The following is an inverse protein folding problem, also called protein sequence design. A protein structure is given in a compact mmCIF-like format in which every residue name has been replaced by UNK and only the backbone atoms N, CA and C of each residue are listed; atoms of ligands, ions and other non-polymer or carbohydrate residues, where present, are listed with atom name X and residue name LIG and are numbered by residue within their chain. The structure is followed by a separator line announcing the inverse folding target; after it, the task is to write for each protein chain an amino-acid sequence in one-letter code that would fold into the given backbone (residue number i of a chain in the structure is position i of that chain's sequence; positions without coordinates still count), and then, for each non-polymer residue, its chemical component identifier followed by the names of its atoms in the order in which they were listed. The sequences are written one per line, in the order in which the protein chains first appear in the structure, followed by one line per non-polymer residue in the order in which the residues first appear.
data_IF_304564459275
#
_entry.id   IF_304564459275
#
_cell.length_a   1.000
_cell.length_b   1.000
_cell.length_c   1.000
_cell.angle_alpha   90.00
_cell.angle_beta   90.00
_cell.angle_gamma   90.00
#
_symmetry.space_group_name_H-M   'P 1'
#
loop_
_entity.id
_entity.type
_entity.pdbx_description
1 polymer ?
#
# COMPACT_ATOMS: atom_id res chain seq x y z
N UNK A 1 9.10 12.45 -33.52
CA UNK A 1 10.06 12.33 -32.25
C UNK A 1 9.47 12.72 -31.26
N UNK A 2 9.81 13.95 -31.00
CA UNK A 2 9.47 14.68 -29.74
C UNK A 2 8.29 14.69 -29.16
N UNK A 3 7.11 14.99 -30.21
CA UNK A 3 5.68 14.92 -29.83
C UNK A 3 5.07 13.49 -29.46
N UNK A 4 6.18 12.20 -30.19
CA UNK A 4 5.52 10.85 -29.52
C UNK A 4 6.09 10.66 -28.13
N UNK A 5 6.90 11.45 -27.65
CA UNK A 5 7.64 11.13 -26.56
C UNK A 5 6.60 11.80 -25.37
N UNK A 6 6.01 13.11 -25.72
CA UNK A 6 5.21 14.39 -25.10
C UNK A 6 3.82 13.40 -24.45
N UNK A 7 3.30 12.09 -25.34
CA UNK A 7 1.94 11.79 -25.28
C UNK A 7 2.11 10.48 -24.25
N UNK A 8 3.21 10.10 -23.85
CA UNK A 8 3.37 8.65 -22.89
C UNK A 8 3.17 8.94 -21.72
N UNK A 9 2.85 8.36 -20.84
CA UNK A 9 2.04 7.92 -19.34
C UNK A 9 3.64 7.91 -18.74
N UNK A 10 3.62 8.33 -17.16
CA UNK A 10 4.93 8.14 -16.29
C UNK A 10 4.90 6.72 -16.22
N UNK A 11 3.63 5.59 -16.33
CA UNK A 11 3.70 4.04 -16.35
C UNK A 11 4.64 3.93 -17.42
N UNK A 12 4.20 3.98 -18.62
CA UNK A 12 4.62 3.50 -20.06
C UNK A 12 6.18 3.64 -19.69
N UNK A 13 6.79 4.77 -19.55
CA UNK A 13 8.24 5.21 -19.48
C UNK A 13 8.81 4.28 -18.38
N UNK A 14 8.24 3.97 -17.00
CA UNK A 14 8.52 2.65 -16.18
C UNK A 14 8.55 1.63 -16.65
N UNK A 15 7.75 0.74 -17.36
CA UNK A 15 7.59 0.09 -18.09
C UNK A 15 9.01 0.18 -18.89
N UNK A 16 9.02 0.99 -20.07
CA UNK A 16 10.38 1.07 -20.76
C UNK A 16 11.90 0.99 -20.30
N UNK A 17 11.99 1.66 -18.70
CA UNK A 17 12.51 1.83 -18.18
C UNK A 17 13.26 0.46 -17.57
N UNK A 18 12.49 -0.18 -17.00
CA UNK A 18 11.89 -1.25 -16.65
C UNK A 18 12.96 -2.61 -17.39
N UNK A 19 12.17 -2.73 -18.59
CA UNK A 19 12.64 -3.65 -19.87
C UNK A 19 14.00 -3.24 -20.37
N UNK A 20 14.60 -1.95 -20.38
CA UNK A 20 15.61 -1.48 -21.19
C UNK A 20 17.15 -1.53 -19.71
N UNK A 21 16.59 -1.38 -18.48
CA UNK A 21 17.28 -1.89 -17.23
C UNK A 21 17.64 -3.29 -17.53
N UNK A 22 16.91 -3.82 -17.57
CA UNK A 22 16.37 -5.98 -17.48
C UNK A 22 17.79 -6.08 -18.64
N UNK A 23 17.64 -5.78 -19.63
CA UNK A 23 18.46 -5.56 -20.74
C UNK A 23 19.95 -5.54 -21.06
N UNK A 24 20.25 -4.51 -20.40
CA UNK A 24 20.97 -3.54 -20.11
C UNK A 24 21.86 -4.60 -18.71
N UNK A 25 21.57 -5.11 -17.85
CA UNK A 25 21.93 -6.06 -16.66
C UNK A 25 22.54 -7.09 -17.31
N UNK A 26 21.54 -7.52 -18.59
CA UNK A 26 21.72 -9.15 -19.53
C UNK A 26 22.94 -8.75 -20.61
N UNK A 27 23.01 -7.86 -20.60
CA UNK A 27 23.84 -7.32 -22.14
C UNK A 27 25.11 -6.88 -21.18
N UNK A 28 25.29 -6.31 -20.92
CA UNK A 28 26.78 -5.49 -19.86
C UNK A 28 26.36 -5.64 -18.75
N UNK A 29 27.02 -6.36 -17.86
CA UNK A 29 26.26 -6.60 -16.72
C UNK A 29 27.49 -6.21 -15.84
N UNK A 30 28.71 -5.62 -16.05
CA UNK A 30 29.61 -4.27 -15.73
C UNK A 30 29.14 -3.46 -15.47
N UNK A 31 28.29 -2.67 -16.61
CA UNK A 31 27.25 -1.50 -16.90
C UNK A 31 26.89 -1.58 -15.77
N UNK A 32 25.56 -2.48 -15.92
CA UNK A 32 24.60 -2.57 -14.94
C UNK A 32 24.93 -2.42 -13.64
N UNK A 33 25.83 -3.25 -13.13
CA UNK A 33 26.54 -3.04 -11.63
C UNK A 33 26.93 -1.55 -11.26
N UNK A 34 27.54 -0.88 -12.29
CA UNK A 34 28.23 0.50 -11.90
C UNK A 34 26.61 1.58 -11.58
N UNK A 35 25.79 0.81 -11.82
CA UNK A 35 24.14 2.07 -12.21
C UNK A 35 23.37 1.66 -11.03
N UNK A 36 24.05 1.09 -9.68
CA UNK A 36 23.97 1.22 -8.34
C UNK A 36 23.44 2.27 -7.52
N UNK A 37 24.33 3.10 -7.48
CA UNK A 37 24.19 4.75 -7.18
C UNK A 37 23.16 5.46 -7.53
N UNK A 38 23.21 4.98 -8.66
CA UNK A 38 21.51 5.81 -9.58
C UNK A 38 20.36 5.40 -8.48
N UNK A 39 19.99 3.72 -8.69
CA UNK A 39 18.97 3.02 -7.72
C UNK A 39 19.20 3.70 -5.80
N UNK A 40 20.42 3.86 -5.66
CA UNK A 40 20.46 4.05 -4.50
C UNK A 40 19.87 5.73 -4.19
N UNK A 41 20.78 6.64 -4.90
CA UNK A 41 19.33 7.91 -4.74
C UNK A 41 18.23 8.16 -4.88
N UNK A 42 17.54 6.84 -6.00
CA UNK A 42 16.14 7.18 -5.88
C UNK A 42 15.93 6.14 -4.48
N UNK A 43 15.92 5.55 -4.29
CA UNK A 43 15.69 4.52 -2.94
C UNK A 43 15.97 6.02 -1.38
N UNK A 44 16.98 6.43 -1.47
CA UNK A 44 17.01 7.76 -0.65
C UNK A 44 15.80 8.35 -0.60
N UNK A 45 15.10 9.48 -1.84
CA UNK A 45 15.01 10.01 -2.10
C UNK A 45 13.12 9.42 -1.29
N UNK A 46 12.81 8.64 -2.21
CA UNK A 46 11.69 7.78 -1.49
C UNK A 46 11.68 7.51 0.00
N UNK A 47 12.82 7.41 0.58
CA UNK A 47 12.80 7.03 2.39
C UNK A 47 12.75 8.64 3.00
N UNK A 48 13.13 10.02 2.05
CA UNK A 48 12.97 10.99 2.70
C UNK A 48 11.20 11.50 2.72
N UNK A 49 10.54 11.00 2.43
CA UNK A 49 9.07 10.95 2.30
C UNK A 49 8.45 10.47 3.39
N UNK A 50 8.25 9.53 3.52
CA UNK A 50 8.21 8.66 4.50
C UNK A 50 7.67 9.01 5.84
N UNK A 51 8.54 9.94 6.41
CA UNK A 51 7.92 10.67 7.98
C UNK A 51 7.31 11.85 7.74
N UNK A 52 6.93 12.42 7.20
CA UNK A 52 6.51 13.93 7.08
C UNK A 52 5.01 13.37 5.96
N UNK A 53 5.23 12.32 5.16
CA UNK A 53 3.69 11.53 5.04
C UNK A 53 3.46 11.26 5.72
N UNK A 54 3.64 10.13 6.46
CA UNK A 54 2.87 9.14 7.52
C UNK A 54 2.40 10.32 9.03
N UNK A 55 3.16 11.25 9.01
CA UNK A 55 2.60 12.04 10.03
C UNK A 55 1.69 12.55 9.74
N UNK A 56 1.67 13.64 8.76
CA UNK A 56 0.77 14.65 8.31
C UNK A 56 -0.37 14.07 8.29
N UNK A 57 -0.55 12.40 7.29
CA UNK A 57 -1.92 12.13 6.49
C UNK A 57 -2.50 11.67 8.03
N UNK A 58 -1.49 10.92 9.23
CA UNK A 58 -2.42 10.18 9.80
C UNK A 58 -3.21 11.28 11.00
N UNK A 59 -2.03 12.16 11.54
CA UNK A 59 -2.31 13.00 12.47
C UNK A 59 -3.69 14.08 11.54
N UNK A 60 -3.69 14.21 10.36
CA UNK A 60 -4.66 15.10 9.61
C UNK A 60 -6.33 14.08 9.70
N UNK A 61 -5.75 12.94 9.30
CA UNK A 61 -6.78 11.78 9.15
C UNK A 61 -7.67 11.65 10.72
N UNK A 62 -6.47 11.67 11.51
CA UNK A 62 -6.95 11.54 13.11
C UNK A 62 -8.50 12.67 13.76
N UNK A 63 -7.39 13.61 13.68
CA UNK A 63 -7.80 15.02 13.82
C UNK A 63 -9.09 15.72 12.90
N UNK A 64 -8.75 15.39 11.54
CA UNK A 64 -9.86 16.08 10.71
C UNK A 64 -11.26 16.10 11.11
N UNK A 65 -11.41 14.77 11.52
CA UNK A 65 -13.21 14.47 11.27
C UNK A 65 -14.17 15.14 12.40
N UNK A 66 -13.29 16.16 13.32
CA UNK A 66 -14.21 16.95 14.56
C UNK A 66 -15.39 16.78 13.94
N UNK A 67 -16.58 17.02 14.66
CA UNK A 67 -17.73 17.35 15.01
C UNK A 67 -19.24 16.68 14.86
N UNK A 68 -19.15 16.07 13.58
CA UNK A 68 -20.16 15.45 13.29
C UNK A 68 -20.51 14.04 13.71
N UNK A 69 -19.34 13.45 14.21
CA UNK A 69 -19.11 11.90 15.53
C UNK A 69 -20.59 11.89 15.74
N UNK A 70 -20.83 12.50 16.12
CA UNK A 70 -22.49 11.61 17.34
C UNK A 70 -23.36 11.04 16.08
N UNK A 71 -23.64 11.75 14.92
CA UNK A 71 -24.99 11.00 13.90
C UNK A 71 -23.79 10.40 13.04
N UNK A 72 -22.61 10.07 12.65
CA UNK A 72 -21.98 9.73 12.24
C UNK A 72 -21.24 8.03 12.61
N UNK A 73 -21.10 8.36 14.07
CA UNK A 73 -19.98 7.72 14.78
C UNK A 73 -20.67 6.24 14.55
N UNK A 74 -21.98 5.68 14.77
CA UNK A 74 -22.40 4.35 14.97
C UNK A 74 -21.79 3.36 13.14
N UNK A 75 -22.16 4.18 12.03
CA UNK A 75 -21.66 4.18 10.99
C UNK A 75 -20.26 4.05 10.19
N UNK A 76 -19.06 5.27 11.10
CA UNK A 76 -17.96 5.13 11.00
C UNK A 76 -17.52 3.90 12.43
N UNK A 77 -17.94 3.89 13.30
CA UNK A 77 -17.61 2.31 13.96
C UNK A 77 -17.55 1.30 12.83
N UNK A 78 -18.77 1.23 12.52
CA UNK A 78 -18.98 0.04 11.66
C UNK A 78 -18.08 -0.61 10.49
N UNK A 79 -18.12 0.93 9.89
CA UNK A 79 -16.94 0.91 8.42
C UNK A 79 -15.39 0.28 8.82
N UNK A 80 -15.18 1.17 10.07
CA UNK A 80 -13.55 0.42 10.79
C UNK A 80 -13.89 -0.76 11.24
N UNK A 81 -14.40 -1.48 11.57
CA UNK A 81 -14.52 -2.78 12.57
C UNK A 81 -14.21 -3.69 10.68
N UNK A 82 -15.30 -3.50 10.18
CA UNK A 82 -15.62 -4.15 9.02
C UNK A 82 -13.87 -3.54 8.39
N UNK A 83 -13.42 -2.55 7.87
CA UNK A 83 -12.64 -2.34 7.51
C UNK A 83 -11.14 -3.29 7.91
N UNK A 84 -10.84 -3.74 9.19
CA UNK A 84 -10.30 -3.95 9.98
C UNK A 84 -9.82 -5.71 9.94
N UNK A 85 -11.54 -6.05 10.13
CA UNK A 85 -11.82 -7.86 9.63
C UNK A 85 -11.25 -7.58 7.96
N UNK A 86 -11.23 -7.45 7.25
CA UNK A 86 -11.24 -7.69 5.75
C UNK A 86 -9.94 -7.27 5.47
N UNK A 87 -9.29 -6.40 6.15
CA UNK A 87 -7.78 -6.11 5.93
C UNK A 87 -7.27 -7.26 6.73
N UNK A 88 -7.31 -7.59 7.50
CA UNK A 88 -6.89 -9.00 8.66
C UNK A 88 -6.78 -9.88 7.26
N UNK A 89 -7.79 -10.50 7.23
CA UNK A 89 -7.70 -11.80 6.01
C UNK A 89 -6.87 -11.68 4.81
N UNK A 90 -7.12 -10.07 4.09
CA UNK A 90 -6.02 -9.70 3.10
C UNK A 90 -4.69 -10.27 3.86
N UNK A 91 -4.26 -9.40 4.73
CA UNK A 91 -2.87 -9.76 5.09
C UNK A 91 -3.03 -11.28 5.57
N UNK A 92 -3.78 -12.19 5.54
CA UNK A 92 -3.45 -13.70 6.22
C UNK A 92 -3.41 -14.41 4.96
N UNK A 93 -4.38 -13.67 3.68
CA UNK A 93 -4.09 -14.85 2.42
C UNK A 93 -2.81 -14.46 1.63
N UNK A 94 -2.36 -12.70 1.87
CA UNK A 94 -0.93 -12.53 1.45
C UNK A 94 0.47 -13.50 2.17
N UNK A 95 0.22 -13.62 3.23
CA UNK A 95 1.32 -14.59 4.14
C UNK A 95 0.87 -15.81 3.58
N UNK A 96 -0.22 -16.62 3.56
CA UNK A 96 -0.08 -17.80 2.95
C UNK A 96 0.53 -18.08 1.59
N UNK A 97 -0.05 -17.39 0.69
CA UNK A 97 0.32 -17.02 -1.10
C UNK A 97 1.58 -16.68 -1.00
N UNK A 98 2.67 -16.08 -0.29
CA UNK A 98 3.82 -15.81 -0.56
C UNK A 98 4.43 -17.04 0.50
N UNK A 99 4.28 -17.94 1.20
CA UNK A 99 4.77 -18.86 1.86
C UNK A 99 4.70 -20.11 1.07
N UNK A 100 3.68 -20.11 0.39
CA UNK A 100 3.85 -21.46 -0.34
C UNK A 100 4.57 -21.36 -1.46
N UNK A 101 4.20 -20.32 -2.55
CA UNK A 101 4.98 -19.75 -3.52
C UNK A 101 6.07 -19.77 -3.28
N UNK A 102 6.50 -19.29 -2.46
CA UNK A 102 8.49 -19.08 -2.11
C UNK A 102 9.17 -18.20 -3.15
N UNK A 103 8.46 -17.24 -3.67
CA UNK A 103 8.86 -16.41 -4.97
C UNK A 103 10.14 -15.43 -4.47
N UNK A 104 10.89 -15.73 -3.84
CA UNK A 104 12.05 -14.88 -3.45
C UNK A 104 13.07 -15.80 -2.74
N UNK A 105 12.87 -17.23 -3.11
CA UNK A 105 14.04 -17.87 -2.46
C UNK A 105 14.73 -18.33 -4.14
N UNK A 106 15.94 -17.79 -3.85
CA UNK A 106 17.10 -18.65 -4.73
C UNK A 106 17.32 -17.24 -5.53
N UNK A 107 17.00 -16.34 -5.31
CA UNK A 107 17.07 -14.90 -5.64
C UNK A 107 18.86 -14.18 -4.76
N UNK A 108 19.90 -14.68 -5.88
CA UNK A 108 20.62 -13.69 -5.29
C UNK A 108 21.05 -12.20 -5.38
N UNK A 109 20.69 -11.55 -4.14
CA UNK A 109 20.48 -10.11 -4.32
C UNK A 109 22.34 -10.21 -3.73
N UNK A 110 22.69 -9.55 -4.96
CA UNK A 110 24.55 -9.31 -4.91
C UNK A 110 24.50 -8.05 -4.09
N UNK A 111 25.16 -8.13 -2.73
CA UNK A 111 25.39 -7.56 -1.97
C UNK A 111 24.90 -6.95 -0.86
N UNK A 112 23.95 -7.99 -0.66
CA UNK A 112 23.53 -8.20 0.88
C UNK A 112 24.40 -8.19 1.50
N UNK A 113 25.10 -7.17 2.50
CA UNK A 113 25.89 -7.26 3.70
C UNK A 113 25.50 -8.56 4.58
N UNK A 114 26.22 -8.97 5.29
CA UNK A 114 26.37 -10.17 6.07
C UNK A 114 24.93 -9.60 7.10
N UNK A 115 24.25 -10.83 6.65
CA UNK A 115 22.34 -10.70 7.50
C UNK A 115 23.00 -10.06 8.87
N UNK A 116 21.96 -9.21 9.19
CA UNK A 116 22.33 -8.84 10.12
C UNK A 116 21.94 -9.85 11.15
N UNK A 117 23.63 -10.13 12.22
CA UNK A 117 23.34 -12.01 12.71
C UNK A 117 21.88 -11.47 13.77
N UNK A 118 21.06 -13.16 13.37
CA UNK A 118 19.50 -13.14 13.97
C UNK A 118 19.65 -12.13 14.98
N UNK A 119 19.34 -11.24 15.70
CA UNK A 119 19.63 -10.66 16.76
C UNK A 119 18.62 -11.51 17.78
N UNK A 120 19.37 -12.08 18.92
CA UNK A 120 18.45 -12.66 20.10
C UNK A 120 16.78 -12.14 19.81
N UNK A 121 16.11 -13.59 20.08
CA UNK A 121 14.69 -14.15 19.65
C UNK A 121 13.77 -12.94 20.40
N UNK A 122 13.15 -11.72 19.46
CA UNK A 122 13.10 -10.51 19.84
C UNK A 122 12.27 -10.77 20.55
N UNK A 123 11.83 -11.13 22.04
CA UNK A 123 11.06 -10.82 22.95
C UNK A 123 9.62 -10.05 22.59
N UNK A 124 8.59 -10.59 22.83
CA UNK A 124 7.90 -9.57 22.70
C UNK A 124 7.72 -8.57 23.36
N UNK A 125 8.45 -8.80 24.84
CA UNK A 125 8.68 -7.66 25.71
C UNK A 125 9.86 -5.93 24.96
N UNK A 126 10.58 -7.02 24.20
CA UNK A 126 11.43 -5.63 23.26
C UNK A 126 10.80 -5.36 22.08
N UNK A 127 9.97 -5.62 21.64
CA UNK A 127 8.94 -5.31 20.84
C UNK A 127 8.35 -4.45 20.93
N UNK A 128 7.68 -4.61 21.94
CA UNK A 128 6.62 -3.75 22.97
C UNK A 128 7.75 -2.49 23.42
N UNK A 129 8.54 -2.61 23.55
CA UNK A 129 9.52 -1.80 24.17
C UNK A 129 10.03 -0.37 23.23
N UNK A 130 10.25 -1.37 22.16
CA UNK A 130 10.50 0.13 20.65
C UNK A 130 10.02 0.16 19.59
N UNK A 131 8.28 -0.14 20.13
CA UNK A 131 7.07 0.33 19.94
C UNK A 131 7.16 2.31 19.90
N UNK A 132 7.42 2.16 21.36
CA UNK A 132 6.84 4.02 21.93
C UNK A 132 8.75 4.79 21.54
N UNK A 133 8.53 5.97 21.18
CA UNK A 133 10.09 6.64 20.80
C UNK A 133 10.32 6.97 22.15
N UNK A 134 11.59 7.18 22.57
CA UNK A 134 12.16 8.09 23.16
C UNK A 134 11.96 9.73 22.75
N UNK A 135 11.44 9.79 21.61
CA UNK A 135 11.43 11.29 20.97
C UNK A 135 10.82 11.09 19.96
N UNK A 136 10.22 12.28 19.01
CA UNK A 136 9.89 12.04 17.76
C UNK A 136 10.84 12.22 16.82
N UNK A 137 11.80 13.26 16.95
CA UNK A 137 12.93 13.77 16.15
C UNK A 137 13.58 12.63 16.03
N UNK A 138 14.00 11.69 16.66
CA UNK A 138 15.01 10.72 16.94
C UNK A 138 14.56 9.69 16.21
N UNK A 139 13.07 9.54 16.18
CA UNK A 139 12.45 8.23 15.40
C UNK A 139 12.66 8.77 13.85
N UNK A 140 12.07 10.03 13.87
CA UNK A 140 11.96 10.49 12.34
C UNK A 140 13.45 10.55 11.91
N UNK A 141 14.54 10.66 12.41
CA UNK A 141 16.06 11.22 11.64
C UNK A 141 16.73 9.55 11.81
N UNK A 142 15.61 8.47 12.37
CA UNK A 142 15.91 7.27 12.01
C UNK A 142 15.15 6.55 11.02
N UNK A 143 14.19 7.32 10.54
CA UNK A 143 12.81 6.62 9.71
C UNK A 143 12.38 5.35 10.48
N UNK A 144 12.46 5.77 12.00
CA UNK A 144 11.92 4.21 12.68
C UNK A 144 10.21 4.63 12.26
N UNK A 145 9.70 4.26 11.44
CA UNK A 145 8.47 4.20 10.56
C UNK A 145 7.84 3.94 11.88
N UNK A 146 7.22 2.80 12.58
CA UNK A 146 6.29 1.87 13.64
C UNK A 146 6.32 3.15 14.85
N UNK A 147 7.49 3.99 15.40
CA UNK A 147 7.70 4.80 16.28
C UNK A 147 6.86 6.17 15.89
N UNK A 148 7.16 6.46 14.74
CA UNK A 148 6.45 7.78 14.11
C UNK A 148 5.05 7.05 13.86
N UNK A 149 4.34 6.34 13.53
CA UNK A 149 3.11 5.90 13.71
C UNK A 149 2.34 5.91 15.26
N UNK A 150 3.17 5.08 15.95
CA UNK A 150 2.19 5.26 17.11
C UNK A 150 2.49 7.04 17.96
N UNK A 151 3.65 7.54 17.59
CA UNK A 151 3.33 9.24 18.08
C UNK A 151 2.51 9.53 17.30
N UNK A 152 1.86 9.44 16.30
CA UNK A 152 1.35 10.21 15.34
C UNK A 152 -0.12 9.98 15.69
N UNK A 153 -0.39 8.79 16.25
CA UNK A 153 -2.36 8.65 16.55
C UNK A 153 -2.15 8.96 17.83
N UNK A 154 -1.09 8.70 18.74
CA UNK A 154 -1.32 9.68 20.26
C UNK A 154 -1.27 10.82 20.35
N UNK A 155 -0.44 11.74 19.64
CA UNK A 155 -0.69 13.03 18.79
C UNK A 155 -1.93 13.30 18.30
N UNK A 156 -2.26 12.60 17.22
CA UNK A 156 -3.85 12.97 16.92
C UNK A 156 -4.62 12.96 17.84
N UNK A 157 -4.90 11.95 18.86
CA UNK A 157 -6.14 11.37 19.43
C UNK A 157 -5.55 12.25 20.77
N UNK A 158 -4.46 12.99 21.06
CA UNK A 158 -4.47 14.65 22.31
C UNK A 158 -5.44 15.65 21.53
N UNK A 159 -5.00 15.64 20.27
CA UNK A 159 -5.47 16.80 19.11
C UNK A 159 -7.00 16.95 19.16
N UNK A 160 -7.27 16.21 19.41
CA UNK A 160 -8.73 15.82 19.39
C UNK A 160 -9.56 16.01 20.57
N UNK A 161 -8.71 16.02 21.39
CA UNK A 161 -9.27 16.91 22.84
C UNK A 161 -8.78 18.22 22.89
N UNK A 162 -8.17 18.99 21.98
CA UNK A 162 -7.89 20.68 22.18
C UNK A 162 -8.97 20.64 21.17
N UNK A 163 -9.79 22.28 21.65
CA UNK A 163 -10.76 22.82 20.93
C UNK A 163 -10.17 24.31 20.66
N UNK A 164 -11.22 24.94 19.77
CA UNK A 164 -10.69 26.56 18.94
C UNK A 164 -9.40 26.33 17.89
N UNK A 165 -9.00 27.63 17.98
CA UNK A 165 -7.85 27.66 17.19
C UNK A 165 -6.39 26.74 17.10
N UNK A 166 -6.19 26.27 18.13
CA UNK A 166 -4.91 25.55 18.20
C UNK A 166 -5.13 24.50 17.86
N UNK A 167 -6.13 23.60 17.79
CA UNK A 167 -6.34 22.64 16.61
C UNK A 167 -6.59 22.60 15.53
N UNK A 168 -7.41 23.70 14.88
CA UNK A 168 -7.44 23.86 13.59
C UNK A 168 -6.31 24.60 13.07
N UNK A 169 -5.19 25.31 13.57
CA UNK A 169 -4.02 25.25 12.99
C UNK A 169 -3.35 23.93 12.89
N UNK A 170 -3.10 23.56 13.44
CA UNK A 170 -2.41 21.92 13.03
C UNK A 170 -3.16 21.20 12.51
N UNK A 171 -4.58 21.00 12.69
CA UNK A 171 -5.40 20.32 11.35
C UNK A 171 -4.91 20.87 10.30
N UNK A 172 -4.70 21.99 9.79
CA UNK A 172 -4.72 23.18 8.71
C UNK A 172 -3.06 22.71 8.36
N UNK A 173 -2.05 22.85 9.09
CA UNK A 173 -0.59 22.42 8.83
C UNK A 173 -0.43 21.20 8.49
N UNK A 174 -1.13 19.83 8.94
CA UNK A 174 -1.09 18.57 8.48
C UNK A 174 -1.46 18.45 7.38
N UNK A 175 -2.62 19.48 7.14
CA UNK A 175 -3.43 18.97 5.57
C UNK A 175 -1.93 19.44 4.93
N UNK A 176 -2.10 21.17 4.83
CA UNK A 176 -1.03 21.53 4.02
C UNK A 176 0.49 20.58 4.15
N UNK A 177 1.15 19.86 4.72
CA UNK A 177 2.25 19.33 4.90
C UNK A 177 2.21 18.18 3.63
N UNK A 178 0.57 17.43 4.18
CA UNK A 178 0.63 16.02 3.45
C UNK A 178 0.68 16.84 1.35
N UNK A 179 -0.74 17.83 1.18
CA UNK A 179 -0.27 18.06 -0.09
C UNK A 179 0.97 18.44 -0.49
N UNK A 180 2.09 18.86 0.39
CA UNK A 180 3.23 19.37 -0.11
C UNK A 180 3.84 17.73 -0.63
N UNK A 181 3.47 17.38 0.55
CA UNK A 181 4.63 16.00 0.29
C UNK A 181 3.93 14.59 -0.83
N UNK A 182 2.41 15.22 -1.11
CA UNK A 182 2.00 14.57 -2.27
C UNK A 182 2.83 15.18 -3.44
N UNK A 183 2.83 16.47 -3.59
CA UNK A 183 3.28 16.72 -5.03
C UNK A 183 5.46 16.91 -5.05
N UNK A 184 5.81 16.77 -3.70
CA UNK A 184 7.19 15.71 -3.69
C UNK A 184 7.29 14.67 -4.32
N UNK A 185 6.40 13.93 -3.48
CA UNK A 185 6.54 12.69 -4.01
C UNK A 185 6.10 12.41 -5.89
N UNK A 186 5.24 13.40 -6.10
CA UNK A 186 5.67 13.31 -7.93
C UNK A 186 6.57 13.82 -8.40
N UNK A 187 7.43 14.61 -7.85
CA UNK A 187 8.63 14.93 -8.54
C UNK A 187 9.88 13.73 -8.20
N UNK A 188 9.77 13.16 -7.03
CA UNK A 188 10.33 12.32 -7.14
C UNK A 188 10.06 10.95 -8.24
N UNK A 189 8.77 10.88 -8.13
CA UNK A 189 8.44 9.85 -9.07
C UNK A 189 8.67 10.32 -10.60
N UNK A 190 9.22 11.25 -11.21
CA UNK A 190 9.32 11.81 -12.34
C UNK A 190 10.73 10.98 -12.61
N UNK A 191 11.33 10.87 -11.73
CA UNK A 191 12.70 9.96 -11.71
C UNK A 191 12.80 8.08 -11.42
N UNK A 192 11.39 7.64 -11.22
CA UNK A 192 11.26 6.60 -11.22
C UNK A 192 11.33 5.45 -12.05
N UNK A 193 11.30 6.35 -13.59
CA UNK A 193 12.08 5.25 -15.19
C UNK A 193 13.28 4.98 -14.91
N UNK A 194 13.82 6.23 -14.25
CA UNK A 194 15.51 5.98 -14.58
C UNK A 194 15.89 5.28 -13.41
N UNK A 195 15.56 5.14 -12.06
CA UNK A 195 15.55 4.57 -10.57
C UNK A 195 15.55 3.22 -11.00
N UNK A 196 14.21 2.70 -11.68
CA UNK A 196 13.84 1.59 -11.67
C UNK A 196 15.05 0.73 -13.03
N UNK A 197 14.93 1.24 -14.01
CA UNK A 197 16.02 1.04 -14.71
C UNK A 197 17.36 0.82 -14.25
N UNK A 198 18.08 1.76 -13.75
CA UNK A 198 19.03 1.35 -12.52
C UNK A 198 19.18 -0.08 -11.72
N UNK A 199 17.62 0.18 -11.30
CA UNK A 199 17.70 -1.10 -10.00
C UNK A 199 18.12 -2.40 -10.53
N UNK A 200 16.96 -2.63 -11.93
CA UNK A 200 16.86 -3.82 -12.64
C UNK A 200 18.11 -4.13 -13.24
N UNK A 201 19.19 -3.18 -14.10
CA UNK A 201 20.25 -2.99 -14.54
C UNK A 201 21.03 -4.11 -12.80
N UNK A 202 21.31 -3.22 -11.92
CA UNK A 202 22.15 -3.55 -11.14
C UNK A 202 21.93 -5.41 -10.53
N UNK A 203 20.25 -5.57 -10.30
CA UNK A 203 19.73 -6.70 -9.55
C UNK A 203 19.87 -8.01 -11.17
N UNK A 204 19.99 -7.43 -12.66
CA UNK A 204 20.52 -8.74 -13.50
C UNK A 204 21.74 -8.64 -13.95
N UNK A 205 22.29 -7.33 -13.40
CA UNK A 205 23.93 -7.67 -13.94
C UNK A 205 24.52 -8.22 -12.76
N UNK A 206 23.77 -8.21 -11.61
CA UNK A 206 24.75 -8.95 -10.34
C UNK A 206 24.16 -10.49 -10.39
N UNK A 207 22.89 -10.49 -10.21
CA UNK A 207 22.29 -12.22 -9.99
C UNK A 207 22.03 -12.74 -10.97
N UNK A 208 22.18 -11.88 -12.45
CA UNK A 208 21.03 -13.05 -13.61
C UNK A 208 20.59 -13.07 -14.06
N UNK A 209 20.13 -13.53 -14.89
CA UNK A 209 18.75 -13.69 -15.62
C UNK A 209 17.60 -14.52 -14.99
N UNK A 210 18.04 -15.14 -13.44
CA UNK A 210 17.27 -16.08 -13.01
C UNK A 210 16.65 -15.03 -11.70
N UNK A 211 16.80 -13.54 -11.64
CA UNK A 211 16.49 -12.77 -10.69
C UNK A 211 14.88 -12.43 -11.57
N UNK A 212 15.00 -12.43 -12.98
CA UNK A 212 13.72 -11.90 -13.80
C UNK A 212 12.14 -13.09 -13.72
N UNK A 213 13.11 -14.50 -13.62
CA UNK A 213 12.11 -15.48 -13.09
C UNK A 213 11.31 -15.14 -12.09
N UNK A 214 11.87 -14.66 -10.71
CA UNK A 214 11.72 -14.64 -8.91
C UNK A 214 10.89 -13.18 -9.38
N UNK A 215 11.09 -12.25 -10.29
CA UNK A 215 10.26 -11.18 -10.60
C UNK A 215 8.40 -11.62 -11.24
N UNK A 216 8.75 -12.36 -11.76
CA UNK A 216 7.71 -13.25 -12.51
C UNK A 216 6.84 -13.99 -11.61
N UNK A 217 7.39 -14.92 -10.54
CA UNK A 217 7.00 -15.28 -9.32
C UNK A 217 6.38 -14.58 -8.77
N UNK A 218 6.52 -13.24 -7.75
CA UNK A 218 5.91 -12.58 -6.99
C UNK A 218 4.76 -11.95 -7.77
N UNK A 219 5.33 -11.71 -8.96
CA UNK A 219 3.88 -10.86 -9.58
C UNK A 219 2.55 -11.70 -9.99
N UNK A 220 2.77 -12.87 -10.38
CA UNK A 220 2.14 -14.09 -10.41
C UNK A 220 1.46 -14.55 -8.77
N UNK A 221 2.31 -14.85 -7.53
CA UNK A 221 1.90 -14.87 -5.96
C UNK A 221 1.24 -13.64 -6.00
N UNK A 222 1.09 -12.55 -6.11
CA UNK A 222 0.25 -11.66 -5.84
C UNK A 222 -1.28 -11.10 -6.73
N UNK A 223 -0.98 -11.89 -7.99
CA UNK A 223 -2.29 -11.57 -8.66
C UNK A 223 -3.38 -13.36 -8.30
N UNK A 224 -2.72 -14.19 -7.90
CA UNK A 224 -3.18 -15.36 -7.83
C UNK A 224 -3.94 -15.11 -6.62
N UNK A 225 -2.89 -14.31 -5.06
CA UNK A 225 -3.30 -14.23 -4.05
C UNK A 225 -4.30 -13.23 -3.86
N UNK A 226 -4.63 -12.40 -4.60
CA UNK A 226 -5.73 -10.94 -5.15
C UNK A 226 -6.93 -11.69 -5.57
N UNK A 227 -6.76 -13.11 -6.61
CA UNK A 227 -8.36 -13.79 -6.95
C UNK A 227 -8.90 -14.52 -5.96
N UNK A 228 -7.70 -15.24 -5.01
CA UNK A 228 -8.51 -15.94 -3.53
C UNK A 228 -9.05 -15.04 -2.73
N UNK A 229 -8.28 -13.88 -2.66
CA UNK A 229 -8.94 -12.62 -1.79
C UNK A 229 -9.74 -12.51 -2.43
N UNK A 230 -10.51 -12.38 -3.48
CA UNK A 230 -11.44 -11.83 -4.28
C UNK A 230 -12.97 -12.90 -4.08
N UNK A 231 -12.22 -14.35 -4.29
CA UNK A 231 -13.32 -15.32 -4.34
C UNK A 231 -13.61 -15.95 -3.31
N UNK A 232 -12.53 -15.91 -1.98
CA UNK A 232 -12.22 -16.57 -0.85
C UNK A 232 -12.33 -15.58 0.42
N UNK A 233 -12.70 -14.05 0.16
CA UNK A 233 -13.41 -13.19 0.96
C UNK A 233 -14.20 -12.24 0.91
N UNK A 234 -14.03 -11.72 -0.35
CA UNK A 234 -15.10 -10.72 -0.79
C UNK A 234 -16.56 -11.01 -1.51
N UNK A 235 -16.28 -12.94 -2.38
CA UNK A 235 -17.27 -12.69 -2.47
C UNK A 235 -18.47 -13.59 -1.61
N UNK A 236 -17.47 -13.99 -0.62
CA UNK A 236 -18.43 -14.78 0.79
C UNK A 236 -19.14 -13.48 1.46
N UNK A 237 -18.46 -12.27 1.61
CA UNK A 237 -19.32 -11.29 2.49
C UNK A 237 -20.24 -10.97 1.22
N UNK A 238 -20.30 -10.74 0.19
CA UNK A 238 -21.26 -10.43 -0.99
C UNK A 238 -22.50 -11.15 -0.68
N UNK A 239 -22.36 -12.79 -0.14
CA UNK A 239 -23.52 -13.69 -0.16
C UNK A 239 -24.32 -13.52 0.70
N UNK A 240 -23.23 -13.62 1.95
CA UNK A 240 -23.84 -13.46 3.59
C UNK A 240 -24.21 -12.03 4.08
N UNK A 241 -23.78 -11.15 3.08
CA UNK A 241 -24.45 -10.09 3.63
C UNK A 241 -25.98 -9.71 2.36
N UNK A 242 -26.16 -10.27 1.84
CA UNK A 242 -27.50 -10.31 0.62
C UNK A 242 -26.95 -9.11 -0.21
N UNK A 243 -25.80 -8.75 -0.77
CA UNK A 243 -25.94 -7.93 -1.59
C UNK A 243 -25.95 -8.82 -3.20
N UNK A 244 -26.72 -7.96 -4.06
CA UNK A 244 -27.03 -8.74 -5.46
C UNK A 244 -25.91 -8.87 -6.19
N UNK A 245 -25.33 -9.84 -6.32
CA UNK A 245 -23.66 -10.26 -6.95
C UNK A 245 -23.88 -9.32 -7.92
N UNK A 246 -25.28 -9.76 -8.86
CA UNK A 246 -24.87 -9.46 -10.54
C UNK A 246 -24.92 -7.94 -10.24
N UNK A 247 -26.03 -7.33 -9.39
CA UNK A 247 -25.86 -5.38 -9.45
C UNK A 247 -24.82 -5.02 -9.23
N UNK A 248 -23.87 -5.80 -7.85
CA UNK A 248 -22.39 -5.21 -7.96
C UNK A 248 -21.86 -5.61 -8.79
N UNK A 249 -21.44 -6.23 -9.55
CA UNK A 249 -20.51 -6.54 -10.28
C UNK A 249 -20.29 -5.54 -11.56
N UNK A 250 -22.06 -5.41 -12.07
CA UNK A 250 -22.28 -4.31 -12.93
C UNK A 250 -21.79 -3.00 -12.29
N UNK A 251 -22.12 -3.08 -11.26
CA UNK A 251 -21.94 -1.32 -10.92
C UNK A 251 -20.47 -1.09 -10.98
N UNK A 252 -19.82 -2.06 -10.28
CA UNK A 252 -18.07 -1.77 -10.11
C UNK A 252 -16.61 -2.07 -11.30
N UNK A 253 -17.31 -2.86 -12.00
CA UNK A 253 -16.62 -3.39 -13.49
C UNK A 253 -16.06 -1.88 -14.35
N UNK A 254 -16.86 -1.32 -14.35
CA UNK A 254 -16.39 0.20 -15.01
C UNK A 254 -15.44 1.13 -13.94
N UNK A 255 -15.61 1.33 -12.92
CA UNK A 255 -14.66 1.98 -11.78
C UNK A 255 -13.68 1.25 -11.84
N UNK A 256 -13.51 -0.49 -11.27
CA UNK A 256 -12.44 -0.90 -11.65
C UNK A 256 -11.51 -1.51 -12.72
N UNK A 257 -11.83 -1.00 -14.06
CA UNK A 257 -10.92 -1.69 -15.23
C UNK A 257 -10.42 0.21 -14.84
N UNK A 258 -11.16 1.47 -14.56
CA UNK A 258 -10.25 2.62 -14.23
C UNK A 258 -9.27 2.27 -13.23
N UNK A 259 -9.80 2.08 -12.66
CA UNK A 259 -8.51 1.86 -11.67
C UNK A 259 -7.47 1.00 -11.74
N UNK A 260 -7.92 -0.08 -12.61
CA UNK A 260 -6.86 -0.46 -12.95
C UNK A 260 -6.11 -0.31 -13.81
N UNK A 261 -6.69 0.43 -15.10
CA UNK A 261 -5.46 0.94 -16.47
C UNK A 261 -4.82 2.20 -15.44
N UNK A 262 -5.29 3.05 -14.94
CA UNK A 262 -4.75 4.26 -14.27
C UNK A 262 -3.50 4.07 -13.08
N UNK A 263 -3.91 2.55 -12.24
CA UNK A 263 -3.25 2.77 -10.77
C UNK A 263 -3.73 3.76 -9.86
N UNK A 264 -4.68 4.24 -9.99
CA UNK A 264 -5.25 5.44 -9.18
C UNK A 264 -6.71 4.86 -8.53
N UNK A 265 -7.00 5.05 -7.70
CA UNK A 265 -8.24 4.99 -7.11
C UNK A 265 -9.02 6.32 -7.41
N UNK A 266 -8.77 7.46 -7.09
CA UNK A 266 -8.84 8.60 -7.36
C UNK A 266 -9.53 8.82 -8.52
N UNK A 267 -9.10 8.81 -9.73
CA UNK A 267 -9.69 8.75 -10.96
C UNK A 267 -11.59 7.79 -11.07
N UNK A 268 -11.09 6.76 -10.37
CA UNK A 268 -12.60 5.85 -10.38
C UNK A 268 -13.33 6.48 -9.26
N UNK A 269 -13.13 7.56 -8.56
CA UNK A 269 -14.29 7.42 -7.54
C UNK A 269 -15.47 8.49 -8.08
N UNK A 270 -15.60 9.11 -9.16
CA UNK A 270 -16.78 10.11 -9.21
C UNK A 270 -17.52 8.88 -9.61
N UNK A 271 -17.17 8.12 -10.40
CA UNK A 271 -18.20 7.18 -10.97
C UNK A 271 -18.19 5.75 -10.33
N UNK A 272 -17.62 5.59 -9.36
CA UNK A 272 -17.62 4.48 -8.34
C UNK A 272 -19.12 5.02 -6.92
N UNK A 273 -19.04 6.01 -7.31
CA UNK A 273 -19.89 6.74 -6.77
C UNK A 273 -21.05 6.69 -6.89
N UNK A 274 -20.95 7.29 -8.06
CA UNK A 274 -22.60 7.46 -9.03
C UNK A 274 -22.97 5.93 -8.99
N UNK A 275 -22.20 4.75 -9.52
CA UNK A 275 -22.89 3.32 -10.03
C UNK A 275 -23.57 2.76 -8.65
N UNK A 276 -22.62 2.76 -7.38
CA UNK A 276 -23.15 2.53 -6.39
C UNK A 276 -24.04 3.13 -6.16
N UNK A 277 -24.40 4.42 -5.92
CA UNK A 277 -25.76 4.85 -5.25
C UNK A 277 -26.70 4.58 -6.58
N UNK A 278 -26.90 4.53 -7.48
CA UNK A 278 -27.82 3.70 -8.64
C UNK A 278 -27.76 2.48 -8.25
N UNK A 279 -26.81 1.61 -7.38
CA UNK A 279 -27.56 0.23 -7.20
C UNK A 279 -28.20 0.21 -6.12
N UNK A 280 -28.89 1.32 -5.69
CA UNK A 280 -29.46 1.27 -4.41
C UNK A 280 -28.90 1.90 -2.91
N UNK A 281 -27.49 2.11 -2.76
CA UNK A 281 -26.86 2.70 -1.71
C UNK A 281 -27.20 3.91 -1.65
N UNK A 282 -27.69 4.52 -0.10
CA UNK A 282 -28.28 5.98 0.04
C UNK A 282 -26.78 6.48 -0.05
N UNK A 283 -27.14 7.65 -0.88
CA UNK A 283 -25.85 8.82 -1.15
C UNK A 283 -24.42 9.44 0.31
N UNK A 284 -25.76 9.61 1.01
CA UNK A 284 -24.79 9.62 2.52
C UNK A 284 -23.78 8.41 3.25
N UNK A 285 -24.37 7.08 2.67
CA UNK A 285 -23.39 6.03 3.04
C UNK A 285 -22.36 6.26 1.69
N UNK A 286 -22.60 6.13 0.61
CA UNK A 286 -21.35 5.97 -0.64
C UNK A 286 -20.82 7.31 -0.74
N UNK A 287 -20.95 8.58 -0.16
CA UNK A 287 -20.16 9.51 -0.04
C UNK A 287 -19.06 9.49 1.16
N UNK A 288 -19.51 8.60 2.40
CA UNK A 288 -19.03 8.65 3.58
C UNK A 288 -17.77 7.60 3.52
N UNK A 289 -18.13 5.79 3.16
CA UNK A 289 -17.90 4.69 3.17
C UNK A 289 -17.00 4.73 2.14
N UNK A 290 -16.74 5.57 0.58
CA UNK A 290 -15.79 5.33 -0.33
C UNK A 290 -14.19 6.23 0.17
N UNK A 291 -14.56 7.23 0.33
CA UNK A 291 -13.54 8.44 1.06
C UNK A 291 -12.84 7.72 1.91
N UNK A 292 -13.49 7.04 2.84
CA UNK A 292 -12.84 6.72 4.39
C UNK A 292 -12.13 5.47 4.25
N UNK A 293 -13.01 4.43 3.17
CA UNK A 293 -12.16 3.16 2.64
C UNK A 293 -11.21 3.34 2.20
N UNK A 294 -10.96 4.58 1.14
CA UNK A 294 -9.68 4.70 0.29
C UNK A 294 -7.79 5.26 1.31
N UNK A 295 -8.41 5.50 2.88
CA UNK A 295 -7.74 5.71 3.68
C UNK A 295 -7.37 4.58 4.76
N UNK A 296 -8.31 3.53 4.97
CA UNK A 296 -8.53 2.94 5.56
C UNK A 296 -8.73 0.92 5.49
N UNK A 297 -8.80 1.05 4.08
CA UNK A 297 -9.45 -0.19 3.48
C UNK A 297 -8.42 -0.72 2.58
N UNK A 298 -7.26 -0.75 2.56
CA UNK A 298 -6.32 -0.92 1.15
C UNK A 298 -6.12 -2.57 0.98
N UNK A 299 -7.38 -3.24 1.20
CA UNK A 299 -7.35 -4.75 0.79
C UNK A 299 -6.48 -5.40 0.34
N UNK A 300 -6.02 -4.65 -1.09
CA UNK A 300 -5.06 -5.03 -2.41
C UNK A 300 -3.59 -4.51 -1.93
N UNK A 301 -3.39 -3.27 -1.48
CA UNK A 301 -2.11 -2.84 -0.71
C UNK A 301 -1.82 -3.75 0.13
N UNK A 302 -2.34 -4.23 0.99
CA UNK A 302 -2.34 -4.82 2.58
C UNK A 302 -1.70 -6.31 1.62
N UNK A 303 -2.50 -6.85 1.22
CA UNK A 303 -1.85 -8.34 0.98
C UNK A 303 -0.66 -8.08 -0.10
N UNK A 304 -0.35 -6.59 -0.86
CA UNK A 304 1.04 -6.52 -1.50
C UNK A 304 2.08 -6.46 -0.38
N UNK A 305 1.53 -6.03 0.53
CA UNK A 305 2.98 -5.42 1.52
C UNK A 305 2.87 -7.34 2.34
N UNK A 306 2.39 -7.92 2.07
CA UNK A 306 2.70 -8.82 3.05
C UNK A 306 3.32 -9.80 2.23
N UNK A 307 2.80 -10.04 0.76
CA UNK A 307 4.03 -10.81 -0.11
C UNK A 307 5.46 -9.89 -0.22
N UNK A 308 5.20 -9.05 -0.45
CA UNK A 308 6.27 -8.28 -1.12
C UNK A 308 7.39 -8.12 0.43
N UNK A 309 7.08 -8.32 1.64
CA UNK A 309 7.86 -8.21 2.93
C UNK A 309 8.66 -9.70 3.20
N UNK A 310 7.43 -10.85 2.74
CA UNK A 310 8.22 -12.17 3.09
C UNK A 310 8.98 -12.08 1.89
N UNK A 311 8.92 -11.84 0.43
CA UNK A 311 9.81 -11.90 -0.86
C UNK A 311 10.73 -11.56 -0.23
N UNK A 312 11.10 -10.13 0.45
CA UNK A 312 12.16 -9.42 0.80
C UNK A 312 13.46 -10.77 1.36
N UNK A 313 12.53 -10.80 2.26
CA UNK A 313 13.14 -11.58 3.56
C UNK A 313 13.82 -12.82 2.29
N UNK A 314 13.17 -13.58 2.15
CA UNK A 314 13.46 -14.90 1.43
C UNK A 314 14.48 -14.78 0.35
N UNK A 315 14.33 -13.57 -0.42
CA UNK A 315 15.28 -12.93 -1.31
C UNK A 315 17.02 -12.55 -0.30
N UNK A 316 16.83 -12.29 0.53
CA UNK A 316 17.91 -12.01 1.49
C UNK A 316 18.52 -12.59 2.17
N UNK A 317 17.76 -14.50 1.78
CA UNK A 317 18.06 -15.60 2.23
C UNK A 317 17.66 -15.90 3.90
N UNK A 318 16.65 -15.13 4.69
CA UNK A 318 16.68 -14.36 5.97
C UNK A 318 15.42 -15.29 6.52
N UNK A 319 15.48 -16.13 7.25
CA UNK A 319 14.50 -17.36 7.61
C UNK A 319 13.72 -16.51 8.88
N UNK A 320 12.06 -16.35 8.18
CA UNK A 320 11.42 -15.60 9.58
C UNK A 320 10.74 -16.54 10.43
N UNK A 321 10.54 -16.46 11.01
CA UNK A 321 9.59 -17.63 12.22
C UNK A 321 8.13 -17.02 12.13
N UNK A 322 7.25 -17.79 12.16
CA UNK A 322 5.87 -17.57 12.15
C UNK A 322 5.57 -16.33 13.41
N UNK A 323 6.27 -16.16 14.18
CA UNK A 323 6.53 -15.22 15.08
C UNK A 323 6.82 -13.27 14.57
N UNK A 324 7.87 -14.17 13.89
CA UNK A 324 8.68 -12.17 13.26
C UNK A 324 7.42 -12.22 12.19
N UNK A 325 7.23 -12.89 11.47
CA UNK A 325 6.10 -12.78 10.49
C UNK A 325 4.59 -11.93 10.80
N UNK A 326 4.42 -12.78 11.78
CA UNK A 326 2.68 -12.23 12.55
C UNK A 326 3.01 -10.79 13.00
N UNK A 327 4.48 -10.50 13.84
CA UNK A 327 4.98 -9.27 14.32
C UNK A 327 4.90 -8.58 13.20
N UNK A 328 5.67 -8.60 12.12
CA UNK A 328 5.51 -7.65 10.85
C UNK A 328 3.91 -7.34 10.09
N UNK A 329 3.05 -8.81 10.20
CA UNK A 329 1.59 -7.94 9.57
C UNK A 329 0.93 -7.36 10.58
N UNK A 330 0.85 -7.26 11.66
CA UNK A 330 0.82 -6.47 13.06
C UNK A 330 1.36 -4.72 12.57
N UNK A 331 2.46 -4.63 12.19
CA UNK A 331 3.31 -3.33 11.75
C UNK A 331 2.88 -2.66 10.77
N UNK A 332 2.48 -3.92 9.77
CA UNK A 332 2.16 -3.34 8.55
C UNK A 332 0.63 -2.85 8.26
N UNK A 333 -0.35 -3.46 8.99
CA UNK A 333 -1.52 -3.27 9.19
C UNK A 333 -1.49 -1.92 10.09
N UNK A 334 -1.07 -1.42 11.13
CA UNK A 334 -0.75 -0.33 11.42
C UNK A 334 -0.37 0.77 10.94
N UNK A 335 0.82 0.54 10.36
CA UNK A 335 1.57 1.75 8.93
C UNK A 335 1.01 1.91 7.83
N UNK A 336 -0.35 1.08 7.35
CA UNK A 336 -1.09 1.07 6.29
C UNK A 336 -1.94 2.02 5.96
N UNK A 337 -2.23 2.13 7.70
CA UNK A 337 -3.74 3.45 7.90
C UNK A 337 -3.65 4.69 7.32
N UNK A 338 -1.89 5.33 7.37
CA UNK A 338 -1.73 6.35 6.90
C UNK A 338 -1.51 6.98 5.85
N UNK A 339 -1.47 6.35 4.62
CA UNK A 339 -1.20 6.29 3.54
C UNK A 339 -2.26 6.62 2.19
N UNK A 340 -3.15 7.12 2.55
CA UNK A 340 -4.31 6.96 1.77
C UNK A 340 -4.13 8.24 0.47
N UNK A 341 -4.33 7.70 -0.56
CA UNK A 341 -4.14 8.40 -1.71
C UNK A 341 -3.18 8.54 -2.60
N UNK A 342 -1.79 8.15 -2.39
CA UNK A 342 -0.58 8.50 -3.10
C UNK A 342 -0.69 6.89 -4.17
N UNK A 343 -0.30 7.27 -5.13
CA UNK A 343 0.01 6.33 -6.06
C UNK A 343 1.40 5.63 -5.67
N UNK A 344 1.34 4.55 -5.55
CA UNK A 344 2.72 4.00 -5.04
C UNK A 344 3.04 3.89 -3.27
N UNK A 345 2.04 4.51 -2.82
CA UNK A 345 2.68 4.73 -1.37
C UNK A 345 2.51 3.76 -0.57
N UNK A 346 2.68 2.45 -0.95
CA UNK A 346 2.45 0.99 -0.69
C UNK A 346 4.03 0.77 -0.47
N UNK A 347 4.61 0.63 -1.82
CA UNK A 347 6.42 0.59 -2.22
C UNK A 347 6.83 1.70 -0.95
N UNK A 348 6.67 2.54 -0.73
CA UNK A 348 6.92 3.53 0.20
C UNK A 348 6.83 2.96 1.84
N UNK A 349 5.92 2.54 2.41
CA UNK A 349 5.61 1.73 3.25
C UNK A 349 6.11 0.82 3.37
N UNK A 350 6.11 -0.62 2.14
CA UNK A 350 7.24 -1.80 2.06
C UNK A 350 8.32 -1.34 2.65
N UNK A 351 9.17 -0.65 1.87
CA UNK A 351 10.61 0.04 2.25
C UNK A 351 10.81 0.61 3.56
N UNK A 352 9.98 1.21 4.18
CA UNK A 352 10.01 1.50 6.23
C UNK A 352 10.00 0.37 6.76
N UNK A 353 8.91 -0.57 5.69
CA UNK A 353 8.90 -1.64 7.45
C UNK A 353 9.55 -2.77 7.22
N UNK A 354 10.22 -2.95 5.77
CA UNK A 354 11.19 -3.96 5.74
C UNK A 354 12.68 -3.15 6.04
N UNK A 355 12.96 -1.87 6.63
CA UNK A 355 14.11 -1.61 7.31
C UNK A 355 14.20 -1.49 8.83
N UNK A 356 12.37 -1.50 9.44
CA UNK A 356 12.17 -1.76 11.03
C UNK A 356 12.51 -2.65 11.45
N UNK A 357 12.66 -4.22 10.32
CA UNK A 357 12.80 -5.44 10.52
C UNK A 357 14.46 -6.00 10.16
N UNK A 358 14.94 -5.21 9.77
CA UNK A 358 16.24 -4.86 9.54
C UNK A 358 16.82 -5.92 8.00
N UNK A 359 15.30 -5.66 7.28
CA UNK A 359 15.45 -6.33 6.18
C UNK A 359 16.51 -5.58 5.19
N UNK A 360 17.23 -5.95 3.99
CA UNK A 360 17.79 -5.24 3.02
C UNK A 360 17.03 -4.26 1.97
N UNK A 361 17.29 -3.17 1.83
CA UNK A 361 16.63 -2.11 1.21
C UNK A 361 16.80 -2.26 -0.80
N UNK A 362 17.86 -3.07 -0.63
CA UNK A 362 18.26 -3.64 -1.65
C UNK A 362 17.35 -4.15 -2.86
N UNK A 363 16.63 -5.10 -1.86
CA UNK A 363 15.72 -6.41 -2.65
C UNK A 363 14.07 -5.52 -2.63
N UNK A 364 13.84 -4.09 -2.30
CA UNK A 364 13.17 -3.04 -2.28
C UNK A 364 13.07 -2.96 -3.68
N UNK A 365 14.61 -2.54 -3.83
CA UNK A 365 14.38 -1.92 -5.49
C UNK A 365 14.01 -2.70 -6.62
N UNK A 366 14.17 -3.69 -5.72
CA UNK A 366 14.22 -4.92 -7.18
C UNK A 366 12.40 -5.38 -7.54
N UNK A 367 11.77 -5.13 -6.24
CA UNK A 367 10.54 -4.94 -6.49
C UNK A 367 10.04 -3.70 -7.21
N UNK A 368 10.10 -2.47 -7.06
CA UNK A 368 9.89 -1.09 -8.04
C UNK A 368 9.98 -1.70 -9.25
N UNK A 369 10.77 -2.69 -9.58
CA UNK A 369 10.91 -2.41 -11.09
C UNK A 369 10.00 -2.70 -11.55
N UNK A 370 8.66 -3.70 -10.78
CA UNK A 370 7.78 -4.56 -11.46
C UNK A 370 6.42 -4.10 -10.16
N UNK A 371 6.93 -3.00 -9.74
CA UNK A 371 5.60 -2.39 -8.80
C UNK A 371 4.11 -2.07 -9.47
N UNK A 372 4.15 -1.43 -10.51
CA UNK A 372 3.85 -0.86 -11.55
C UNK A 372 2.67 -2.14 -11.74
N UNK A 373 2.87 -3.06 -12.67
CA UNK A 373 2.43 -4.10 -13.02
C UNK A 373 1.52 -4.83 -11.60
N UNK A 374 2.21 -4.81 -10.41
CA UNK A 374 1.76 -4.97 -9.06
C UNK A 374 0.26 -4.02 -8.63
N UNK A 375 0.44 -2.56 -8.70
CA UNK A 375 -0.28 -1.55 -8.64
C UNK A 375 -1.25 -1.51 -8.99
N UNK A 376 -1.36 -1.79 -10.46
CA UNK A 376 -2.82 -1.62 -11.09
C UNK A 376 -3.74 -2.77 -10.66
N UNK A 377 -3.26 -4.24 -10.37
CA UNK A 377 -3.96 -5.09 -9.42
C UNK A 377 -4.02 -4.79 -8.10
N UNK A 378 -3.53 -4.77 -7.38
CA UNK A 378 -3.99 -4.02 -6.22
C UNK A 378 -4.77 -2.76 -5.81
N UNK A 379 -4.67 -1.85 -6.59
CA UNK A 379 -5.41 -0.84 -6.90
C UNK A 379 -6.95 -1.20 -7.43
N UNK A 380 -7.18 -1.99 -8.29
CA UNK A 380 -8.55 -2.24 -8.66
C UNK A 380 -8.88 -3.20 -7.15
N UNK A 381 -8.33 -4.16 -7.20
CA UNK A 381 -8.81 -5.10 -5.68
C UNK A 381 -9.16 -3.70 -4.56
N UNK A 382 -8.79 -3.00 -3.93
CA UNK A 382 -9.19 -1.71 -3.22
C UNK A 382 -10.27 -0.97 -3.62
N UNK A 383 -10.23 -0.93 -4.82
CA UNK A 383 -11.85 -0.24 -4.83
C UNK A 383 -12.91 -1.03 -4.95
N UNK A 384 -12.65 -2.33 -5.46
CA UNK A 384 -13.89 -3.49 -5.11
C UNK A 384 -14.09 -3.52 -3.69
N UNK A 385 -13.07 -3.95 -3.45
CA UNK A 385 -13.65 -3.48 -1.54
C UNK A 385 -13.72 -2.52 -0.91
N UNK A 386 -13.69 -1.30 -1.14
CA UNK A 386 -14.60 0.25 -1.02
C UNK A 386 -16.14 0.06 -1.27
N UNK A 387 -16.00 -0.21 -2.87
CA UNK A 387 -17.82 -0.17 -3.25
C UNK A 387 -18.09 -1.31 -2.21
N UNK A 388 -18.08 -2.50 -1.97
CA UNK A 388 -18.26 -3.90 -1.68
C UNK A 388 -18.47 -3.24 -0.06
N UNK A 389 -17.91 -2.06 0.62
CA UNK A 389 -17.49 -1.86 1.44
C UNK A 389 -18.94 -1.12 2.09
N UNK A 390 -19.29 -0.24 1.17
CA UNK A 390 -20.39 0.70 1.05
C UNK A 390 -21.82 -0.07 0.77
N UNK A 391 -21.68 -1.07 0.41
CA UNK A 391 -22.93 -1.92 0.21
C UNK A 391 -23.58 -2.95 1.59
N UNK A 392 -22.30 -3.33 2.09
CA UNK A 392 -22.23 -4.02 3.12
C UNK A 392 -23.12 -3.25 4.66
N UNK A 393 -22.78 -2.05 4.36
CA UNK A 393 -22.72 -0.55 5.10
C UNK A 393 -24.25 -0.04 5.32
N UNK A 394 -24.79 -0.17 4.35
CA UNK A 394 -25.89 0.04 3.64
C UNK A 394 -27.14 -0.87 4.11
N UNK A 395 -26.47 -2.39 4.01
CA UNK A 395 -27.57 -3.52 4.10
C UNK A 395 -27.63 -3.34 5.79
N UNK A 396 -26.13 -3.46 6.65
CA UNK A 396 -26.45 -3.04 8.59
C UNK A 396 -27.19 -1.87 8.79
N UNK A 397 -27.07 -1.26 8.17
CA UNK A 397 -28.09 0.12 8.30
C UNK A 397 -29.26 -0.19 8.17
N UNK A 398 -30.32 -0.96 7.13
CA UNK A 398 -31.42 -1.65 6.51
C UNK A 398 -31.60 -0.21 5.31
N UNK A 399 -30.64 0.55 5.34
CA UNK A 399 -31.30 1.18 3.87
C UNK A 399 -30.54 0.99 2.23
N UNK A 400 -30.49 -0.14 2.07
CA UNK A 400 -29.91 -0.90 0.60
C UNK A 400 -31.79 -1.19 0.52
N UNK A 401 -31.61 -0.37 -0.87
CA UNK A 401 -33.02 -0.59 -1.73
C UNK A 401 -32.75 -0.95 -2.98
N UNK A 402 -32.77 -2.36 -3.54
CA UNK A 402 -32.52 -2.53 -4.78
C UNK A 402 -33.42 -1.31 -5.83
N UNK A 403 -33.03 -0.74 -7.02
CA UNK A 403 -34.27 0.05 -7.54
C UNK A 403 -34.92 -0.92 -7.76
N UNK A 404 -35.94 -1.15 -8.21
CA UNK A 404 -37.28 -1.54 -8.81
C UNK A 404 -37.09 -1.26 -10.49
N UNK A 405 -36.91 -2.83 -11.13
CA UNK A 405 -36.51 -2.07 -12.73
C UNK A 405 -37.71 -1.74 -13.20
N UNK A 406 -37.65 -0.37 -13.63
CA UNK A 406 -38.76 0.05 -14.30
C UNK A 406 -39.24 -0.71 -15.48
N UNK A 407 -40.03 -1.54 -15.66
CA UNK A 407 -40.54 -2.56 -16.65
C UNK A 407 -40.96 -1.31 -17.76
#
# INVERSE_FOLDING_TARGET
MWAFLKRRTLTQWILAGMVAGAVLGWLAPDVGVRLQPLSTVFLRAIKSIIVPLVFSTLVGGIAGHGADLRKVGRLALRAIIYFEIVTTLALVVGLVAVNLARPGVGVSLGGAGAAPSAGSATSLASVLQHIVPQSFFEAAAGNEVLQVVVWSILFGIGLTQVTGRPREVIVEFCAGLAEVMFKFTGIVMKFAPVGVAAALAFTVGHGGVRVLASLVAVILTLYAALVVFLLGVLLPVILLTGVPLRAFVRAIKEPALIAFSTSTSEAALPLALERIEQMGVPRRIVSFVLPVGYSFNLDGSTLYLAVGSIFVAQAAGIHLGLGQQLGMMVTLMLTSKGVAGVPRASVVILAASVASFGLPLEAVAVLFGVDQLMDMARTCTNLIGNGLAACVMAKWEGEFRVPTEAS
#
